data_IF_471132779729
#
_entry.id   IF_471132779729
#
_cell.length_a   1.000
_cell.length_b   1.000
_cell.length_c   1.000
_cell.angle_alpha   90.00
_cell.angle_beta   90.00
_cell.angle_gamma   90.00
#
_symmetry.space_group_name_H-M   'P 1'
#
loop_
_entity.id
_entity.type
_entity.pdbx_description
1 polymer ?
#
# COMPACT_ATOMS: atom_id res chain seq x y z
N UNK A 1 -31.19 -42.13 -8.76
CA UNK A 1 -30.92 -40.43 -9.69
C UNK A 1 -29.60 -40.52 -9.94
N UNK A 2 -29.48 -40.49 -11.57
CA UNK A 2 -28.10 -40.81 -12.31
C UNK A 2 -27.87 -39.44 -12.56
N UNK A 3 -26.29 -38.72 -12.00
CA UNK A 3 -25.32 -37.97 -11.80
C UNK A 3 -24.82 -37.63 -13.40
N UNK A 4 -25.08 -38.24 -13.90
CA UNK A 4 -24.78 -38.54 -15.75
C UNK A 4 -25.55 -37.63 -16.25
N UNK A 5 -26.59 -36.74 -15.80
CA UNK A 5 -27.58 -36.07 -16.69
C UNK A 5 -27.33 -34.84 -16.78
N UNK A 6 -26.53 -34.21 -15.65
CA UNK A 6 -26.26 -33.07 -15.30
C UNK A 6 -25.12 -32.20 -16.46
N UNK A 7 -24.22 -33.09 -17.29
CA UNK A 7 -22.92 -32.76 -17.64
C UNK A 7 -23.48 -32.61 -19.54
N UNK A 8 -24.82 -33.10 -19.94
CA UNK A 8 -25.15 -33.43 -20.98
C UNK A 8 -25.77 -31.92 -21.38
N UNK A 9 -26.13 -31.03 -20.68
CA UNK A 9 -27.13 -29.57 -20.41
C UNK A 9 -26.07 -28.54 -20.73
N UNK A 10 -24.56 -28.63 -21.03
CA UNK A 10 -23.69 -27.49 -21.32
C UNK A 10 -23.03 -27.82 -22.65
N UNK A 11 -23.65 -28.12 -23.61
CA UNK A 11 -22.85 -28.18 -24.38
C UNK A 11 -23.86 -27.42 -26.03
N UNK A 12 -24.94 -27.22 -25.75
CA UNK A 12 -25.45 -26.69 -26.89
C UNK A 12 -25.22 -24.63 -26.78
N UNK A 13 -24.23 -24.17 -27.70
CA UNK A 13 -24.59 -22.95 -28.74
C UNK A 13 -25.52 -22.10 -27.50
N UNK A 14 -24.80 -20.41 -27.97
CA UNK A 14 -23.65 -19.94 -28.70
C UNK A 14 -23.94 -18.42 -28.50
N UNK A 15 -23.29 -17.70 -28.75
CA UNK A 15 -22.93 -15.90 -29.12
C UNK A 15 -23.08 -14.86 -27.75
N UNK A 16 -22.37 -15.37 -27.08
CA UNK A 16 -21.31 -14.46 -26.11
C UNK A 16 -20.09 -14.67 -25.87
N UNK A 17 -19.05 -15.05 -26.62
CA UNK A 17 -17.77 -15.43 -26.16
C UNK A 17 -16.61 -14.68 -26.15
N UNK A 18 -17.23 -13.31 -26.08
CA UNK A 18 -16.40 -12.12 -26.19
C UNK A 18 -16.32 -11.02 -24.65
N UNK A 19 -18.15 -11.14 -24.75
CA UNK A 19 -18.69 -10.57 -23.26
C UNK A 19 -18.04 -11.10 -22.06
N UNK A 20 -17.59 -12.16 -21.82
CA UNK A 20 -17.27 -12.97 -20.35
C UNK A 20 -15.35 -13.07 -19.74
N UNK A 21 -15.14 -12.36 -20.51
CA UNK A 21 -13.51 -11.91 -20.05
C UNK A 21 -13.63 -10.63 -18.38
N UNK A 22 -15.18 -10.24 -18.58
CA UNK A 22 -14.77 -9.36 -17.34
C UNK A 22 -15.07 -9.60 -16.04
N UNK A 23 -15.06 -10.82 -16.02
CA UNK A 23 -15.01 -11.45 -14.36
C UNK A 23 -14.35 -12.87 -14.00
N UNK A 24 -13.37 -12.06 -13.79
CA UNK A 24 -11.98 -12.98 -13.41
C UNK A 24 -12.03 -13.22 -11.61
N UNK A 25 -13.12 -14.32 -11.04
CA UNK A 25 -13.07 -14.70 -9.59
C UNK A 25 -11.59 -14.71 -9.22
N UNK A 26 -11.39 -14.60 -8.04
CA UNK A 26 -9.36 -15.31 -7.70
C UNK A 26 -9.44 -16.75 -7.69
N UNK A 27 -10.19 -17.55 -8.09
CA UNK A 27 -9.85 -18.83 -8.23
C UNK A 27 -9.39 -19.21 -9.57
N UNK A 28 -9.26 -18.75 -10.60
CA UNK A 28 -8.81 -19.28 -11.83
C UNK A 28 -7.29 -18.78 -11.99
N UNK A 29 -6.97 -18.04 -10.88
CA UNK A 29 -5.36 -17.65 -11.08
C UNK A 29 -4.48 -18.45 -10.40
N UNK A 30 -4.47 -19.69 -9.62
CA UNK A 30 -4.08 -20.60 -9.46
C UNK A 30 -3.74 -21.70 -10.10
N UNK A 31 -4.14 -21.75 -11.15
CA UNK A 31 -3.85 -23.02 -12.28
C UNK A 31 -2.91 -22.60 -13.95
N UNK A 32 -1.92 -21.33 -13.22
CA UNK A 32 -1.61 -21.19 -14.48
C UNK A 32 0.43 -21.29 -14.34
N UNK A 33 0.69 -21.88 -13.52
CA UNK A 33 2.17 -22.23 -12.98
C UNK A 33 2.57 -23.22 -13.71
N UNK A 34 2.66 -23.35 -15.12
CA UNK A 34 3.24 -24.68 -15.60
C UNK A 34 4.39 -24.42 -17.20
N UNK A 35 5.74 -24.07 -17.20
CA UNK A 35 6.37 -24.02 -18.09
C UNK A 35 6.79 -22.45 -18.69
N UNK A 36 8.14 -21.99 -19.20
CA UNK A 36 8.98 -22.57 -18.50
C UNK A 36 10.16 -21.09 -19.91
N UNK A 37 10.87 -20.69 -18.92
CA UNK A 37 12.25 -20.27 -19.89
C UNK A 37 12.14 -19.48 -20.77
N UNK A 38 13.16 -18.16 -20.18
CA UNK A 38 14.06 -17.87 -21.51
C UNK A 38 14.66 -16.79 -20.80
N UNK A 39 16.26 -17.09 -20.55
CA UNK A 39 17.51 -16.01 -20.51
C UNK A 39 17.83 -15.31 -21.74
N UNK A 40 18.18 -14.16 -21.48
CA UNK A 40 19.47 -13.55 -22.09
C UNK A 40 19.96 -11.98 -21.66
N UNK A 41 21.02 -11.78 -21.69
CA UNK A 41 21.83 -10.70 -21.73
C UNK A 41 21.04 -8.89 -21.18
N UNK A 42 21.98 -8.54 -20.03
CA UNK A 42 22.40 -7.86 -19.49
C UNK A 42 23.41 -6.91 -20.26
N UNK A 43 23.23 -5.20 -21.21
CA UNK A 43 24.07 -4.50 -21.34
C UNK A 43 24.26 -3.40 -19.99
N UNK A 44 25.35 -3.26 -19.64
CA UNK A 44 26.02 -2.09 -18.62
C UNK A 44 25.15 -0.92 -19.92
N UNK A 45 25.03 0.30 -19.30
CA UNK A 45 25.09 1.70 -19.80
C UNK A 45 24.01 2.36 -18.68
N UNK A 46 25.11 2.71 -17.29
CA UNK A 46 24.42 3.41 -16.00
C UNK A 46 25.02 4.58 -17.08
N UNK A 47 24.50 6.05 -16.60
CA UNK A 47 24.53 7.47 -16.74
C UNK A 47 24.52 8.42 -17.97
N UNK A 48 23.00 8.97 -18.27
CA UNK A 48 23.05 10.22 -18.85
C UNK A 48 22.77 10.84 -17.74
N UNK A 49 22.51 11.52 -18.00
CA UNK A 49 21.52 13.18 -16.73
C UNK A 49 20.33 13.33 -17.70
N UNK A 50 19.28 13.43 -17.05
CA UNK A 50 18.17 14.42 -17.61
C UNK A 50 17.45 15.25 -16.23
N UNK A 51 17.16 16.19 -16.85
CA UNK A 51 16.47 17.17 -15.80
C UNK A 51 15.10 16.39 -15.45
N UNK A 52 14.77 16.94 -14.17
CA UNK A 52 13.09 16.93 -13.76
C UNK A 52 12.29 17.78 -15.15
N UNK A 53 11.90 16.42 -15.70
CA UNK A 53 10.76 16.41 -16.63
C UNK A 53 9.44 16.22 -15.95
N UNK A 54 8.72 17.15 -15.07
CA UNK A 54 7.06 17.01 -15.05
C UNK A 54 6.85 16.26 -16.25
N UNK A 55 6.62 14.95 -16.72
CA UNK A 55 5.94 14.48 -17.38
C UNK A 55 6.77 13.30 -17.30
N UNK A 56 7.53 12.47 -17.00
CA UNK A 56 8.02 11.65 -16.94
C UNK A 56 7.78 10.05 -16.62
N UNK A 57 7.42 9.13 -17.06
CA UNK A 57 6.60 8.26 -15.94
C UNK A 57 7.91 7.43 -15.34
N UNK A 58 7.38 7.61 -13.89
CA UNK A 58 8.76 6.64 -13.34
C UNK A 58 9.13 4.86 -13.96
N UNK A 59 10.32 4.46 -13.57
CA UNK A 59 10.79 3.28 -14.28
C UNK A 59 10.56 2.68 -13.35
N UNK A 60 10.36 1.16 -13.31
CA UNK A 60 10.40 0.38 -12.59
C UNK A 60 11.01 0.41 -11.27
N UNK A 61 12.54 0.53 -11.75
CA UNK A 61 13.95 0.97 -10.74
C UNK A 61 13.79 1.94 -9.66
N UNK A 62 12.75 3.00 -9.90
CA UNK A 62 12.35 4.14 -9.20
C UNK A 62 11.88 4.04 -8.43
N UNK A 63 10.63 3.23 -9.13
CA UNK A 63 9.37 2.79 -7.99
C UNK A 63 9.83 1.85 -6.97
N UNK A 64 10.36 1.03 -7.27
CA UNK A 64 10.93 -0.32 -6.34
C UNK A 64 12.12 0.45 -5.48
N UNK A 65 12.65 1.59 -5.58
CA UNK A 65 13.92 1.78 -5.11
C UNK A 65 12.82 3.08 -4.00
N UNK A 66 12.09 4.17 -4.63
CA UNK A 66 10.75 4.71 -3.81
C UNK A 66 10.47 3.84 -2.75
N UNK A 67 9.63 2.48 -2.76
CA UNK A 67 9.11 1.62 -1.92
C UNK A 67 10.10 1.22 -1.26
N UNK A 68 11.58 0.56 -1.32
CA UNK A 68 11.84 0.28 -0.17
C UNK A 68 13.16 1.36 0.35
N UNK A 69 12.79 2.34 0.31
CA UNK A 69 12.97 4.14 0.91
C UNK A 69 11.75 3.80 2.50
N UNK A 70 10.83 3.83 1.76
CA UNK A 70 9.15 3.74 3.22
C UNK A 70 9.67 2.49 3.68
N UNK A 71 9.89 1.50 2.96
CA UNK A 71 10.19 0.18 3.76
C UNK A 71 11.10 0.24 4.67
N UNK A 72 12.15 0.88 4.34
CA UNK A 72 13.03 0.86 5.44
C UNK A 72 13.09 1.94 6.76
N UNK A 73 11.96 2.34 6.33
CA UNK A 73 11.18 3.95 7.45
C UNK A 73 10.45 3.16 8.17
N UNK A 74 9.62 2.24 7.68
CA UNK A 74 8.47 1.48 8.80
C UNK A 74 9.23 0.23 8.95
N UNK A 75 9.84 -0.47 8.69
CA UNK A 75 10.91 -1.53 9.24
C UNK A 75 12.09 -0.71 10.57
N UNK A 76 12.56 0.41 10.25
CA UNK A 76 13.40 1.17 11.35
C UNK A 76 12.40 1.44 12.89
N UNK A 77 11.46 2.17 11.84
CA UNK A 77 10.29 2.80 13.38
C UNK A 77 9.68 1.43 14.10
N UNK A 78 9.41 0.12 13.54
CA UNK A 78 8.63 -0.57 14.36
C UNK A 78 9.72 -1.36 14.94
N UNK A 79 11.13 -1.68 14.41
CA UNK A 79 11.97 -2.43 15.35
C UNK A 79 12.60 -1.53 16.25
N UNK A 80 12.97 -0.37 16.14
CA UNK A 80 12.97 0.24 17.55
C UNK A 80 11.98 -0.20 18.12
N UNK A 81 10.35 0.56 18.24
CA UNK A 81 9.92 0.43 19.19
C UNK A 81 9.35 -0.45 19.93
N UNK A 82 9.51 -2.19 19.35
CA UNK A 82 9.16 -3.19 19.56
C UNK A 82 10.75 -3.82 20.41
N UNK A 83 12.30 -3.15 20.68
CA UNK A 83 13.34 -3.38 21.44
C UNK A 83 13.13 -1.96 22.88
N UNK A 84 12.17 -1.38 23.12
CA UNK A 84 11.62 -0.21 24.09
C UNK A 84 11.20 -1.52 25.17
N UNK A 85 11.80 -1.32 26.54
CA UNK A 85 10.72 -1.43 27.41
C UNK A 85 9.89 -1.07 27.97
N UNK A 86 9.09 -2.07 28.02
CA UNK A 86 7.76 -1.39 28.42
C UNK A 86 6.95 0.15 27.50
N UNK A 87 6.85 0.16 26.66
CA UNK A 87 6.67 1.19 26.02
C UNK A 87 5.56 0.50 24.76
N UNK A 88 5.63 -0.49 24.53
CA UNK A 88 4.17 -0.57 23.69
C UNK A 88 3.41 -1.44 24.83
N UNK A 89 2.09 -1.03 24.71
CA UNK A 89 1.23 -1.93 26.15
C UNK A 89 1.02 -3.30 25.44
N UNK A 90 1.15 -4.57 26.22
CA UNK A 90 1.34 -5.40 26.84
C UNK A 90 0.51 -6.34 25.68
N UNK A 91 -0.79 -5.68 25.49
CA UNK A 91 -1.81 -6.06 24.74
C UNK A 91 -1.79 -6.04 23.46
N UNK A 92 -0.39 -5.00 22.75
CA UNK A 92 -0.38 -5.03 21.33
C UNK A 92 0.98 -5.03 21.10
N UNK A 93 1.10 -6.06 21.52
CA UNK A 93 3.00 -6.25 21.75
C UNK A 93 3.05 -6.86 20.00
N UNK A 94 2.18 -8.01 20.41
CA UNK A 94 2.07 -9.75 19.02
C UNK A 94 1.66 -8.34 17.58
N UNK A 95 0.78 -7.69 17.60
CA UNK A 95 0.31 -6.99 16.71
C UNK A 95 1.90 -6.22 16.16
N UNK A 96 2.02 -4.85 16.87
CA UNK A 96 3.53 -4.38 16.18
C UNK A 96 4.41 -5.22 15.72
N UNK A 97 5.03 -6.80 16.78
CA UNK A 97 6.23 -7.14 16.04
C UNK A 97 5.70 -8.50 14.89
N UNK A 98 4.63 -8.38 14.94
CA UNK A 98 3.76 -8.91 13.36
C UNK A 98 4.09 -7.64 12.09
N UNK A 99 3.54 -6.80 12.41
CA UNK A 99 3.58 -5.73 11.51
C UNK A 99 5.72 -5.32 11.25
N UNK A 100 6.62 -5.36 12.30
CA UNK A 100 7.92 -4.90 12.21
C UNK A 100 8.49 -6.81 11.19
N UNK A 101 7.96 -7.51 11.32
CA UNK A 101 8.18 -9.06 10.53
C UNK A 101 7.78 -8.80 9.41
N UNK A 102 6.52 -8.11 8.64
CA UNK A 102 5.93 -8.17 7.39
C UNK A 102 7.33 -7.01 6.77
N UNK A 103 7.59 -5.60 7.55
CA UNK A 103 8.22 -4.57 6.56
C UNK A 103 9.70 -4.92 6.49
N UNK A 104 10.07 -6.16 7.71
CA UNK A 104 11.77 -7.14 7.14
C UNK A 104 11.09 -8.07 5.98
N UNK A 105 10.10 -8.25 5.61
CA UNK A 105 9.84 -9.13 4.24
C UNK A 105 9.72 -8.35 3.42
N UNK A 106 9.31 -7.10 3.40
CA UNK A 106 9.16 -6.09 1.88
C UNK A 106 10.36 -6.11 1.69
N UNK A 107 11.20 -4.94 2.81
CA UNK A 107 12.33 -4.61 2.51
C UNK A 107 12.98 -5.79 2.09
N UNK A 108 13.16 -7.12 2.32
CA UNK A 108 13.86 -8.19 1.48
C UNK A 108 13.59 -8.73 0.04
N UNK A 109 12.67 -8.22 -0.14
CA UNK A 109 11.68 -8.94 -1.34
C UNK A 109 12.23 -7.39 -2.24
N UNK A 110 12.17 -6.19 -1.52
CA UNK A 110 12.48 -5.11 -2.61
C UNK A 110 14.24 -5.46 -2.99
N UNK A 111 14.38 -5.68 -1.98
CA UNK A 111 16.70 -5.64 -2.20
C UNK A 111 16.71 -6.64 -2.98
N UNK A 112 16.42 -7.63 -2.80
CA UNK A 112 16.09 -8.99 -3.65
C UNK A 112 15.78 -8.21 -5.18
N UNK A 113 14.76 -8.04 -5.66
CA UNK A 113 14.25 -7.56 -6.93
C UNK A 113 15.34 -6.31 -6.96
N UNK A 114 15.66 -5.22 -6.58
CA UNK A 114 16.85 -4.32 -7.25
C UNK A 114 17.82 -5.14 -7.37
N UNK A 115 18.75 -5.79 -6.29
CA UNK A 115 19.89 -6.12 -6.52
C UNK A 115 21.17 -4.97 -6.29
N UNK A 116 21.83 -4.88 -6.64
CA UNK A 116 23.12 -3.94 -7.29
C UNK A 116 22.27 -2.64 -7.32
N UNK A 117 21.18 -2.37 -7.90
CA UNK A 117 20.30 -1.13 -7.86
C UNK A 117 19.48 -0.75 -6.44
N UNK A 118 19.61 -1.22 -5.15
CA UNK A 118 19.04 -1.30 -4.26
C UNK A 118 20.11 0.01 -3.63
N UNK A 119 18.98 1.09 -3.10
CA UNK A 119 19.48 2.25 -2.17
C UNK A 119 19.90 2.13 -1.31
N UNK A 120 20.68 2.16 -0.53
CA UNK A 120 21.59 2.22 1.03
C UNK A 120 20.35 2.53 1.92
N UNK A 121 20.07 2.05 2.92
CA UNK A 121 19.08 2.29 3.96
C UNK A 121 19.69 4.07 4.62
N UNK A 122 18.77 4.88 4.64
CA UNK A 122 18.46 6.44 4.76
C UNK A 122 18.67 5.91 6.49
N UNK A 123 19.69 7.25 7.32
CA UNK A 123 18.75 7.92 8.78
C UNK A 123 17.52 8.13 8.65
N UNK A 124 16.85 8.18 10.05
CA UNK A 124 15.47 8.25 9.96
C UNK A 124 15.34 9.34 11.21
N UNK A 125 14.73 10.54 11.61
CA UNK A 125 14.34 11.06 12.23
C UNK A 125 12.63 11.80 12.79
N UNK A 126 12.31 10.12 13.93
CA UNK A 126 11.39 10.05 14.07
C UNK A 126 10.58 10.68 15.11
N UNK A 127 11.01 12.14 15.26
CA UNK A 127 10.55 13.27 16.01
C UNK A 127 10.08 14.58 14.85
N UNK A 128 10.08 13.96 13.43
CA UNK A 128 9.55 14.75 12.64
C UNK A 128 10.08 16.33 12.38
N UNK A 129 11.51 16.45 12.52
CA UNK A 129 11.87 17.57 12.91
C UNK A 129 11.45 18.39 14.48
N UNK A 130 11.57 17.29 15.41
CA UNK A 130 10.82 17.57 16.89
C UNK A 130 8.87 18.38 17.06
N UNK A 131 8.75 17.73 15.93
CA UNK A 131 7.26 18.36 16.02
C UNK A 131 6.28 16.85 16.69
N UNK A 132 7.40 16.05 16.86
CA UNK A 132 6.56 14.90 17.89
C UNK A 132 7.85 14.35 18.55
N UNK A 133 8.29 15.54 19.97
CA UNK A 133 9.78 15.26 20.38
C UNK A 133 9.08 13.83 21.33
N UNK A 134 7.71 13.38 22.00
CA UNK A 134 7.29 12.44 22.70
C UNK A 134 7.03 10.99 22.08
N UNK A 135 7.65 11.14 20.88
CA UNK A 135 7.62 9.85 20.12
C UNK A 135 7.92 8.70 20.19
N UNK A 136 9.07 8.76 21.14
CA UNK A 136 9.54 7.54 22.21
C UNK A 136 9.02 7.10 23.20
N UNK A 137 8.33 8.12 23.86
CA UNK A 137 7.92 8.14 25.59
C UNK A 137 6.82 8.12 25.78
N UNK A 138 6.06 8.31 24.78
CA UNK A 138 4.57 8.34 24.55
C UNK A 138 3.62 7.69 23.82
N UNK A 139 2.86 6.12 23.83
CA UNK A 139 2.50 5.41 22.89
C UNK A 139 1.18 6.15 22.29
N UNK A 140 0.81 7.08 22.42
CA UNK A 140 0.00 7.66 22.20
C UNK A 140 0.04 8.59 20.71
N UNK A 141 1.46 8.94 20.70
CA UNK A 141 2.52 9.76 19.90
C UNK A 141 3.09 8.62 18.89
N UNK A 142 2.87 8.22 19.47
CA UNK A 142 3.61 6.67 18.56
C UNK A 142 2.85 6.15 17.64
N UNK A 143 1.49 5.61 17.92
CA UNK A 143 0.49 4.99 17.25
C UNK A 143 -0.12 6.17 16.46
N UNK A 144 0.30 7.49 16.74
CA UNK A 144 -0.42 8.23 15.60
C UNK A 144 0.75 8.33 14.36
N UNK A 145 1.77 8.10 14.80
CA UNK A 145 2.74 8.20 13.54
C UNK A 145 2.75 7.20 13.08
N UNK A 146 2.53 5.83 13.60
CA UNK A 146 2.35 4.47 12.77
C UNK A 146 1.33 4.55 12.30
N UNK A 147 0.12 5.12 12.21
CA UNK A 147 -0.99 5.49 11.42
C UNK A 147 -0.71 6.55 10.33
N UNK A 148 0.20 7.12 10.42
CA UNK A 148 0.41 8.05 9.42
C UNK A 148 1.29 7.51 8.44
N UNK A 149 1.96 6.38 8.79
CA UNK A 149 3.06 6.14 8.04
C UNK A 149 2.26 4.88 6.93
N UNK A 150 1.58 4.15 7.74
CA UNK A 150 0.72 2.97 7.47
C UNK A 150 -0.24 3.27 6.37
N UNK A 151 -0.99 4.66 6.62
CA UNK A 151 -1.39 5.04 5.55
C UNK A 151 -1.10 5.43 4.57
N UNK A 152 -0.16 6.32 4.71
CA UNK A 152 0.45 6.43 3.52
C UNK A 152 1.63 5.45 2.85
N UNK A 153 1.51 4.39 3.10
CA UNK A 153 2.09 3.29 2.72
C UNK A 153 1.33 2.56 1.05
N UNK A 154 0.00 2.43 2.09
CA UNK A 154 -1.14 2.01 1.37
C UNK A 154 -1.83 2.84 -0.09
N UNK A 155 -1.79 4.05 0.37
CA UNK A 155 -1.87 4.68 -0.50
C UNK A 155 -0.79 5.06 -1.75
N UNK A 156 0.62 5.37 -1.27
CA UNK A 156 2.14 5.00 -2.02
C UNK A 156 1.48 3.78 -2.68
N UNK A 157 1.89 2.73 -2.26
CA UNK A 157 1.59 1.32 -2.97
C UNK A 157 0.62 1.65 -4.34
N UNK A 158 -0.62 2.11 -4.07
CA UNK A 158 -1.82 2.15 -4.66
C UNK A 158 -1.52 3.61 -5.78
N UNK A 159 -0.54 4.73 -5.60
CA UNK A 159 -0.36 4.92 -6.63
C UNK A 159 0.68 4.81 -7.34
N UNK A 160 1.93 3.86 -6.83
CA UNK A 160 2.46 3.69 -8.27
C UNK A 160 2.36 2.23 -8.89
N UNK A 161 1.19 1.34 -8.67
CA UNK A 161 0.62 0.28 -9.39
C UNK A 161 0.65 0.20 -10.63
N UNK A 162 0.10 1.61 -11.06
CA UNK A 162 -0.17 2.25 -12.26
C UNK A 162 1.31 1.97 -13.48
N UNK A 163 2.60 2.27 -12.68
CA UNK A 163 3.94 2.07 -13.39
C UNK A 163 4.19 0.66 -13.19
N UNK A 164 3.86 -0.10 -12.45
CA UNK A 164 4.54 -1.00 -12.77
C UNK A 164 3.80 -2.19 -13.61
N UNK A 165 3.05 -2.16 -14.38
CA UNK A 165 1.72 -2.69 -15.70
C UNK A 165 3.10 -3.12 -16.27
N UNK A 166 4.08 -2.63 -16.82
CA UNK A 166 4.81 -3.66 -17.74
C UNK A 166 5.71 -4.43 -16.89
N UNK A 167 5.64 -5.04 -15.93
CA UNK A 167 6.24 -5.77 -14.73
C UNK A 167 5.37 -6.50 -14.19
N UNK A 168 4.70 -8.05 -14.57
CA UNK A 168 3.48 -8.11 -13.85
C UNK A 168 3.35 -9.03 -12.85
N UNK A 169 5.01 -9.35 -12.28
CA UNK A 169 5.36 -10.22 -11.37
C UNK A 169 5.72 -9.10 -10.21
N UNK A 170 6.06 -7.62 -10.79
CA UNK A 170 6.33 -6.75 -9.19
C UNK A 170 5.12 -6.10 -9.23
N UNK A 171 4.02 -6.07 -10.03
CA UNK A 171 3.07 -5.65 -9.66
C UNK A 171 2.28 -6.63 -8.98
N UNK A 172 2.03 -7.49 -9.28
CA UNK A 172 1.51 -8.64 -8.71
C UNK A 172 2.01 -8.65 -6.49
N UNK A 173 2.91 -8.32 -6.91
CA UNK A 173 3.66 -7.99 -5.16
C UNK A 173 3.53 -7.21 -4.98
N UNK A 174 3.67 -6.00 -5.77
CA UNK A 174 3.42 -4.55 -5.00
C UNK A 174 1.55 -4.57 -4.71
N UNK A 175 0.85 -5.44 -5.32
CA UNK A 175 -0.54 -5.61 -5.15
C UNK A 175 -0.84 -6.34 -3.59
N UNK A 176 0.15 -7.11 -3.47
CA UNK A 176 0.46 -7.75 -2.13
C UNK A 176 0.55 -7.05 -1.17
N UNK A 177 1.78 -6.98 -0.87
CA UNK A 177 1.76 -5.46 -0.10
C UNK A 177 1.29 -4.55 0.19
N UNK A 178 0.67 -3.70 -0.69
CA UNK A 178 -0.87 -3.13 -0.33
C UNK A 178 -2.04 -3.43 0.61
N UNK A 179 -2.08 -4.33 -0.13
CA UNK A 179 -3.29 -5.87 0.73
C UNK A 179 -2.77 -5.77 2.38
N UNK A 180 -1.18 -5.79 2.74
CA UNK A 180 -0.97 -6.37 3.76
C UNK A 180 -0.86 -5.11 4.55
N UNK A 181 -0.66 -3.57 3.61
CA UNK A 181 -0.68 -2.16 4.49
C UNK A 181 -1.50 -2.24 4.86
N UNK A 182 -2.62 -2.12 3.89
CA UNK A 182 -4.43 -2.10 4.40
C UNK A 182 -4.75 -2.69 5.68
N UNK A 183 -4.16 -3.46 6.15
CA UNK A 183 -4.65 -4.55 7.30
C UNK A 183 -4.08 -4.11 8.77
N UNK A 184 -2.66 -3.50 8.48
CA UNK A 184 -1.50 -3.03 9.46
C UNK A 184 -2.41 -1.42 9.59
N UNK A 185 -2.97 -0.76 9.04
CA UNK A 185 -3.69 0.46 9.04
C UNK A 185 -4.76 0.61 9.83
N UNK A 186 -6.00 -0.72 9.22
CA UNK A 186 -6.81 -0.96 9.74
C UNK A 186 -6.52 -1.54 11.27
N UNK A 187 -5.65 -2.54 11.91
CA UNK A 187 -5.35 -2.41 12.61
C UNK A 187 -5.19 -1.14 13.70
N UNK A 188 -4.04 -0.87 13.37
CA UNK A 188 -3.59 0.89 13.94
C UNK A 188 -5.18 1.52 14.13
N UNK A 189 -5.62 2.09 13.55
CA UNK A 189 -6.90 2.63 13.70
C UNK A 189 -7.75 2.01 15.02
N UNK A 190 -7.84 0.94 14.49
CA UNK A 190 -8.92 0.01 15.96
C UNK A 190 -8.20 0.28 17.16
N UNK A 191 -6.53 0.49 17.25
CA UNK A 191 -6.44 0.49 18.35
C UNK A 191 -6.60 1.77 19.20
N UNK A 192 -5.95 3.09 18.01
CA UNK A 192 -5.92 4.14 18.75
C UNK A 192 -7.89 4.15 19.58
N UNK A 193 -9.20 3.75 18.59
CA UNK A 193 -10.22 3.66 18.56
C UNK A 193 -10.13 3.53 20.14
N UNK A 194 -9.87 2.23 20.45
CA UNK A 194 -9.83 1.45 21.82
C UNK A 194 -9.22 2.81 22.92
N UNK A 195 -8.31 2.83 22.47
CA UNK A 195 -7.43 3.72 23.51
C UNK A 195 -7.97 4.98 23.95
N UNK A 196 -8.99 5.41 22.48
CA UNK A 196 -9.50 6.71 22.99
C UNK A 196 -11.18 6.71 23.11
N UNK A 197 -11.37 5.19 23.45
CA UNK A 197 -12.68 5.03 24.06
C UNK A 197 -13.62 5.37 22.79
N UNK A 198 -13.13 5.27 21.83
CA UNK A 198 -14.05 5.92 20.82
C UNK A 198 -15.18 4.89 20.10
N UNK A 199 -16.31 4.60 20.23
CA UNK A 199 -16.37 3.23 19.63
C UNK A 199 -16.72 3.65 17.73
N UNK A 200 -17.03 4.38 17.77
CA UNK A 200 -17.01 5.33 16.12
C UNK A 200 -15.58 4.86 15.38
N UNK A 201 -14.80 5.01 15.90
CA UNK A 201 -13.31 4.70 14.92
C UNK A 201 -13.20 3.11 14.51
N UNK A 202 -13.72 3.80 13.17
CA UNK A 202 -13.53 2.58 12.29
C UNK A 202 -12.04 2.19 11.67
N UNK A 203 -11.89 0.91 11.42
CA UNK A 203 -10.67 0.29 10.58
C UNK A 203 -10.89 0.88 9.02
N UNK A 204 -11.38 1.70 8.59
CA UNK A 204 -10.97 2.13 7.76
C UNK A 204 -11.61 3.68 7.41
N UNK A 205 -11.40 4.32 6.47
CA UNK A 205 -11.71 5.95 6.29
C UNK A 205 -13.09 6.14 5.91
N UNK A 206 -13.28 7.27 6.48
CA UNK A 206 -14.73 7.75 6.13
C UNK A 206 -14.93 9.18 5.16
N UNK A 207 -15.05 9.38 3.97
CA UNK A 207 -14.29 10.83 3.68
C UNK A 207 -13.12 10.97 3.82
N UNK A 208 -12.80 12.50 3.94
CA UNK A 208 -11.04 12.43 4.58
C UNK A 208 -10.99 12.47 6.27
N UNK A 209 -11.89 11.75 6.87
CA UNK A 209 -12.08 11.75 8.18
C UNK A 209 -10.62 10.98 9.12
N UNK A 210 -9.41 10.70 8.71
CA UNK A 210 -8.63 9.61 8.88
C UNK A 210 -7.92 11.16 9.43
N UNK A 211 -6.91 10.61 10.45
CA UNK A 211 -5.60 10.94 11.25
C UNK A 211 -4.10 10.25 11.05
N UNK A 212 -3.47 11.43 10.34
CA UNK A 212 -3.40 12.74 10.55
C UNK A 212 -3.81 13.17 9.46
N UNK A 213 -4.50 14.40 9.53
CA UNK A 213 -5.23 14.75 8.58
C UNK A 213 -4.10 14.99 7.12
N UNK A 214 -3.19 15.07 6.95
CA UNK A 214 -2.19 15.97 5.95
C UNK A 214 -2.01 14.29 5.12
N UNK A 215 -2.24 13.34 6.10
CA UNK A 215 -2.02 11.73 5.18
C UNK A 215 -3.46 11.53 4.42
N UNK A 216 -4.68 12.02 4.39
CA UNK A 216 -5.75 12.23 3.86
C UNK A 216 -6.17 13.04 2.29
N UNK A 217 -4.91 13.86 2.42
CA UNK A 217 -5.26 14.99 1.01
C UNK A 217 -4.27 14.71 0.17
N UNK A 218 -4.21 15.85 -0.61
CA UNK A 218 -3.70 15.25 -2.10
C UNK A 218 -4.65 15.54 -3.12
N UNK A 219 -3.81 15.20 -4.53
CA UNK A 219 -4.75 15.41 -5.99
C UNK A 219 -5.91 14.53 -5.87
N UNK A 220 -6.05 13.56 -5.53
CA UNK A 220 -7.33 12.75 -5.45
C UNK A 220 -7.33 11.89 -3.51
N UNK A 221 -8.16 13.33 -2.74
CA UNK A 221 -8.61 13.27 -1.55
C UNK A 221 -9.49 11.55 -1.27
N UNK A 222 -9.15 11.23 0.44
CA UNK A 222 -9.94 10.07 0.16
C UNK A 222 -11.62 10.46 0.15
N UNK A 223 -11.73 11.43 0.30
CA UNK A 223 -13.44 12.49 -0.08
C UNK A 223 -13.92 12.10 -1.59
N UNK A 224 -13.23 11.34 -2.36
CA UNK A 224 -13.30 10.84 -4.08
C UNK A 224 -14.35 10.47 -3.62
N UNK A 225 -15.16 10.48 -5.01
CA UNK A 225 -16.33 9.76 -5.23
C UNK A 225 -16.42 9.52 -6.47
N UNK A 226 -15.10 10.12 -7.56
CA UNK A 226 -14.83 9.95 -8.69
C UNK A 226 -14.01 8.69 -9.39
N UNK A 227 -14.66 7.79 -10.05
CA UNK A 227 -13.41 6.64 -10.07
C UNK A 227 -13.56 6.75 -11.55
N UNK A 228 -12.01 6.08 -12.48
CA UNK A 228 -12.34 5.98 -14.20
C UNK A 228 -13.32 6.89 -14.37
N UNK A 229 -13.62 8.55 -14.22
CA UNK A 229 -14.70 9.33 -14.84
C UNK A 229 -16.11 8.97 -14.07
N UNK A 230 -16.25 7.81 -13.67
CA UNK A 230 -17.60 7.53 -13.22
C UNK A 230 -17.78 7.78 -11.75
N UNK A 231 -19.03 8.56 -11.44
CA UNK A 231 -19.74 9.25 -9.97
C UNK A 231 -20.03 7.45 -9.57
N UNK A 232 -19.29 7.12 -8.59
CA UNK A 232 -19.84 5.84 -7.71
C UNK A 232 -21.01 5.74 -6.92
N UNK A 233 -21.05 7.73 -6.50
CA UNK A 233 -22.28 7.70 -5.44
C UNK A 233 -23.35 8.08 -6.41
N UNK A 234 -23.19 7.94 -7.40
CA UNK A 234 -24.79 7.96 -8.56
C UNK A 234 -24.52 6.84 -9.63
N UNK A 235 -24.51 6.04 -9.37
CA UNK A 235 -24.34 4.62 -10.47
C UNK A 235 -25.52 4.03 -9.90
N UNK A 236 -26.77 4.35 -11.21
CA UNK A 236 -28.19 3.76 -11.66
C UNK A 236 -27.95 2.59 -11.55
N UNK A 237 -29.00 1.99 -10.29
CA UNK A 237 -29.07 0.55 -10.75
C UNK A 237 -28.92 -0.47 -9.52
N UNK A 238 -27.63 0.54 -8.45
CA UNK A 238 -26.88 -0.09 -7.74
C UNK A 238 -27.68 -0.29 -6.11
N UNK A 239 -29.50 0.39 -6.20
CA UNK A 239 -29.39 0.92 -5.05
C UNK A 239 -28.80 2.35 -4.34
N UNK A 240 -29.32 2.80 -3.19
CA UNK A 240 -28.86 4.00 -1.93
C UNK A 240 -27.56 3.68 -1.75
N UNK A 241 -26.60 4.01 -2.75
CA UNK A 241 -24.91 4.46 -2.17
C UNK A 241 -24.87 5.37 -1.56
N UNK A 242 -24.29 5.60 -0.62
CA UNK A 242 -24.26 6.69 0.18
C UNK A 242 -22.81 7.49 -0.34
N UNK A 243 -22.48 8.78 -0.18
CA UNK A 243 -20.84 9.15 -0.50
C UNK A 243 -20.01 8.78 0.71
N UNK A 244 -20.52 8.11 2.40
CA UNK A 244 -20.02 7.28 3.22
C UNK A 244 -19.55 6.02 2.09
N UNK A 245 -20.53 5.05 1.84
CA UNK A 245 -20.19 4.63 0.84
C UNK A 245 -19.12 3.71 0.11
N UNK A 246 -19.06 4.86 -1.12
CA UNK A 246 -17.54 4.76 -1.80
C UNK A 246 -16.61 5.05 -1.06
N UNK A 247 -16.81 6.23 -0.13
CA UNK A 247 -15.25 6.38 0.37
C UNK A 247 -14.44 5.70 1.20
N UNK A 248 -15.62 4.52 2.00
CA UNK A 248 -15.15 3.79 2.68
C UNK A 248 -14.47 2.29 1.95
N UNK A 249 -14.65 2.07 0.67
CA UNK A 249 -14.52 1.23 -0.44
C UNK A 249 -13.69 1.28 -1.11
N UNK A 250 -12.71 2.72 -1.21
CA UNK A 250 -11.46 2.55 -1.64
C UNK A 250 -10.51 3.64 -0.83
N UNK A 251 -9.32 2.87 -0.61
CA UNK A 251 -8.01 4.39 -0.42
C UNK A 251 -7.82 4.78 -1.35
N UNK A 252 -7.60 6.20 -1.24
CA UNK A 252 -7.40 6.95 -2.92
C UNK A 252 -5.56 6.70 -2.83
N UNK A 253 -5.11 7.13 -4.53
CA UNK A 253 -3.76 7.28 -4.85
C UNK A 253 -2.43 8.50 -3.84
N UNK A 254 -1.46 8.09 -3.65
CA UNK A 254 -0.54 9.65 -3.56
C UNK A 254 0.19 8.96 -4.53
N UNK A 255 0.42 10.61 -5.16
CA UNK A 255 1.71 10.77 -6.27
C UNK A 255 3.25 10.25 -5.12
N UNK A 256 4.14 10.11 -5.27
CA UNK A 256 5.09 10.19 -5.17
C UNK A 256 5.77 11.70 -4.14
N UNK A 257 5.49 12.31 -5.35
CA UNK A 257 5.87 13.68 -4.55
C UNK A 257 5.01 14.33 -3.52
N UNK A 258 3.85 13.51 -3.45
CA UNK A 258 2.77 13.66 -2.08
C UNK A 258 3.63 12.99 -1.22
N UNK A 259 3.74 11.77 -1.03
CA UNK A 259 4.02 10.56 -0.27
C UNK A 259 5.55 11.44 0.38
N UNK A 260 6.49 11.86 -0.55
CA UNK A 260 7.45 12.45 0.22
C UNK A 260 7.09 13.88 0.50
N UNK A 261 6.03 14.70 0.80
CA UNK A 261 6.21 15.57 1.23
C UNK A 261 5.35 15.36 2.49
N UNK A 262 5.00 13.98 2.81
CA UNK A 262 4.14 13.00 4.47
C UNK A 262 5.50 12.74 4.95
N UNK A 263 6.24 11.68 4.12
CA UNK A 263 7.15 10.89 4.75
C UNK A 263 8.54 11.34 4.89
N UNK A 264 8.83 12.38 3.85
CA UNK A 264 10.40 13.38 3.95
C UNK A 264 10.35 13.76 5.19
N UNK A 265 10.03 14.42 5.96
CA UNK A 265 10.83 15.07 7.29
C UNK A 265 10.89 13.99 7.87
N UNK A 266 10.75 12.83 8.09
CA UNK A 266 10.95 11.66 8.67
C UNK A 266 12.93 11.27 7.92
N UNK A 267 12.82 11.24 6.64
CA UNK A 267 13.82 10.96 6.41
C UNK A 267 15.14 11.97 6.25
N UNK A 268 16.29 11.32 7.08
CA UNK A 268 17.30 13.00 7.07
C UNK A 268 18.01 12.56 6.19
N UNK A 269 18.63 13.55 5.69
CA UNK A 269 19.31 14.18 4.43
C UNK A 269 20.62 13.39 4.72
N UNK A 270 21.56 12.41 3.88
CA UNK A 270 22.61 12.06 4.07
C UNK A 270 23.41 13.08 4.17
N UNK A 271 23.96 13.35 4.87
CA UNK A 271 25.29 14.81 5.08
C UNK A 271 26.04 14.84 4.00
N UNK A 272 26.04 15.67 3.09
CA UNK A 272 27.14 15.82 2.15
C UNK A 272 28.62 15.90 2.62
#
# INVERSE_FOLDING_TARGET
MNIFRILDSIQQVDGDAAGRLAHTTRRMFMNRIGSSLATVAVPTAFAAVVNKAYGATPSVTEVLNFALTLEYLEETFYFQANRMTNFIPAEYTLVFSQIERHETQHVDFLKGALGSAAVDRPQFDFTYGGAFPDAWTNFMTFITISAALEDTGVRAYKGQAGNLITAPAILEYALQVHSVEARHASLVRRIIGHLKKDPMMKGWITQDQGFPPAVYKGATPESNTVHAGLDAATLSGIGSITRDNVTEAFDEPLTMEEVLAIAGPFIKKMGM
#
